data_IF_180225098762
#
_entry.id   IF_180225098762
#
_cell.length_a   1.000
_cell.length_b   1.000
_cell.length_c   1.000
_cell.angle_alpha   90.00
_cell.angle_beta   90.00
_cell.angle_gamma   90.00
#
_symmetry.space_group_name_H-M   'P 1'
#
loop_
_entity.id
_entity.type
_entity.pdbx_description
1 polymer ?
#
# COMPACT_ATOMS: atom_id res chain seq x y z
N UNK A 1 -4.35 13.04 -19.15
CA UNK A 1 -4.93 14.01 -18.15
C UNK A 1 -5.90 13.36 -17.68
N UNK A 2 -5.87 13.80 -16.42
CA UNK A 2 -6.59 13.10 -15.02
C UNK A 2 -8.15 13.75 -14.86
N UNK A 3 -8.84 12.83 -15.08
CA UNK A 3 -10.07 12.77 -15.71
C UNK A 3 -11.32 13.70 -14.49
N UNK A 4 -12.71 14.54 -14.48
CA UNK A 4 -13.34 14.29 -13.71
C UNK A 4 -14.73 13.69 -13.66
N UNK A 5 -14.58 12.65 -13.24
CA UNK A 5 -15.90 11.62 -13.20
C UNK A 5 -17.04 11.81 -12.49
N UNK A 6 -16.69 12.85 -12.10
CA UNK A 6 -18.53 13.51 -11.25
C UNK A 6 -19.89 12.76 -12.54
N UNK A 7 -20.93 12.48 -11.72
CA UNK A 7 -21.90 12.19 -12.58
C UNK A 7 -21.94 10.99 -13.58
N UNK A 8 -21.02 10.47 -14.06
CA UNK A 8 -20.43 9.19 -14.43
C UNK A 8 -20.43 7.97 -13.29
N UNK A 9 -20.39 8.21 -12.37
CA UNK A 9 -20.30 7.24 -10.82
C UNK A 9 -21.33 7.38 -10.34
N UNK A 10 -21.95 5.91 -10.25
CA UNK A 10 -22.83 5.40 -9.48
C UNK A 10 -22.88 4.11 -8.33
N UNK A 11 -23.30 4.86 -7.33
CA UNK A 11 -22.99 3.86 -5.96
C UNK A 11 -23.54 2.73 -6.03
N UNK A 12 -23.09 1.13 -5.98
CA UNK A 12 -23.85 0.42 -6.53
C UNK A 12 -24.70 -0.29 -5.08
N UNK A 13 -23.92 0.37 -3.79
CA UNK A 13 -24.98 0.36 -2.15
C UNK A 13 -24.87 1.74 -1.44
N UNK A 14 -25.60 1.49 -0.47
CA UNK A 14 -25.87 2.31 0.51
C UNK A 14 -24.92 2.72 1.30
N UNK A 15 -24.02 1.64 1.64
CA UNK A 15 -22.67 1.87 2.66
C UNK A 15 -21.20 1.67 1.82
N UNK A 16 -20.22 2.25 2.26
CA UNK A 16 -18.77 1.61 1.77
C UNK A 16 -18.63 -0.07 2.59
N UNK A 17 -18.00 -0.25 0.92
CA UNK A 17 -17.46 -1.72 1.55
C UNK A 17 -16.21 -2.01 2.73
N UNK A 18 -15.42 -0.89 2.92
CA UNK A 18 -14.13 -0.70 3.86
C UNK A 18 -14.47 0.50 4.01
N UNK A 19 -13.92 0.73 5.57
CA UNK A 19 -13.53 2.09 6.09
C UNK A 19 -12.46 1.74 7.04
N UNK A 20 -11.31 3.12 6.22
CA UNK A 20 -9.81 2.61 7.17
C UNK A 20 -9.63 4.40 7.46
N UNK A 21 -8.07 4.17 8.08
CA UNK A 21 -7.93 5.86 8.54
C UNK A 21 -7.82 6.92 7.84
N UNK A 22 -7.71 6.47 5.88
CA UNK A 22 -7.91 7.50 4.54
C UNK A 22 -9.12 7.59 4.62
N UNK A 23 -10.41 6.98 5.04
CA UNK A 23 -11.58 7.31 4.29
C UNK A 23 -12.17 5.84 4.13
N UNK A 24 -13.14 6.50 3.05
CA UNK A 24 -14.42 5.16 2.47
C UNK A 24 -14.27 4.82 1.35
N UNK A 25 -13.90 3.38 1.17
CA UNK A 25 -13.82 2.22 0.11
C UNK A 25 -15.19 2.52 -0.33
N UNK A 26 -15.63 2.79 -1.36
CA UNK A 26 -17.19 2.43 -1.86
C UNK A 26 -16.86 1.71 -3.29
N UNK A 27 -17.67 0.45 -3.61
CA UNK A 27 -18.33 -0.22 -4.74
C UNK A 27 -19.08 0.76 -5.75
N UNK A 28 -18.76 0.63 -6.85
CA UNK A 28 -19.58 1.92 -7.68
C UNK A 28 -19.36 1.09 -8.93
N UNK A 29 -20.66 1.75 -9.86
CA UNK A 29 -20.52 1.11 -11.15
C UNK A 29 -20.20 2.68 -12.02
N UNK A 30 -19.00 2.69 -13.26
CA UNK A 30 -18.55 3.70 -13.83
C UNK A 30 -19.12 3.84 -15.73
N UNK A 31 -19.82 5.05 -15.83
CA UNK A 31 -20.13 4.51 -17.73
C UNK A 31 -18.78 5.11 -17.55
N UNK A 32 -17.70 5.02 -18.53
CA UNK A 32 -16.70 5.33 -19.06
C UNK A 32 -16.65 4.53 -20.73
N UNK A 33 -16.15 5.37 -21.62
CA UNK A 33 -15.71 4.86 -23.02
C UNK A 33 -16.95 4.05 -23.68
N UNK A 34 -18.26 4.26 -23.69
CA UNK A 34 -19.64 3.94 -23.89
C UNK A 34 -19.79 2.14 -23.15
N UNK A 35 -19.15 2.24 -22.09
CA UNK A 35 -18.78 0.81 -21.17
C UNK A 35 -19.65 1.13 -19.75
N UNK A 36 -20.03 -0.32 -19.01
CA UNK A 36 -19.99 -0.03 -17.42
C UNK A 36 -19.26 -0.49 -17.07
N UNK A 37 -18.97 -0.50 -15.59
CA UNK A 37 -17.28 -1.22 -15.59
C UNK A 37 -17.51 -0.99 -13.88
N UNK A 38 -17.00 -1.79 -13.26
CA UNK A 38 -16.97 -2.24 -11.76
C UNK A 38 -15.80 -1.13 -11.81
N UNK A 39 -15.99 0.00 -10.38
CA UNK A 39 -14.92 0.92 -10.11
C UNK A 39 -14.89 0.84 -8.33
N UNK A 40 -13.57 1.08 -7.76
CA UNK A 40 -13.55 1.33 -6.55
C UNK A 40 -13.54 2.76 -6.62
N UNK A 41 -14.36 3.86 -5.71
CA UNK A 41 -14.32 5.33 -4.60
C UNK A 41 -13.69 5.04 -3.70
N UNK A 42 -12.45 5.33 -3.48
CA UNK A 42 -12.25 6.15 -2.35
C UNK A 42 -11.94 7.51 -1.75
N UNK A 43 -12.92 7.59 -0.73
CA UNK A 43 -13.28 9.03 -0.75
C UNK A 43 -12.87 9.70 0.55
N UNK A 44 -11.77 10.45 0.51
CA UNK A 44 -10.48 10.97 1.40
C UNK A 44 -11.61 11.35 2.53
N UNK A 45 -10.87 11.05 3.52
CA UNK A 45 -11.77 11.73 4.91
C UNK A 45 -10.72 12.31 5.58
N UNK A 46 -10.56 14.29 5.14
CA UNK A 46 -9.62 15.26 5.25
C UNK A 46 -10.44 15.57 7.01
N UNK A 47 -10.31 15.03 8.04
CA UNK A 47 -10.60 15.20 9.10
C UNK A 47 -9.88 16.86 9.66
N UNK A 48 -10.04 17.67 9.23
CA UNK A 48 -9.16 18.96 9.41
C UNK A 48 -10.35 19.95 10.13
N UNK A 49 -10.42 20.84 11.08
CA UNK A 49 -11.10 21.87 11.47
C UNK A 49 -11.16 23.25 10.58
N UNK A 50 -9.99 23.30 9.43
CA UNK A 50 -9.84 24.54 8.36
C UNK A 50 -10.94 23.89 6.96
N UNK A 51 -12.64 23.79 7.10
CA UNK A 51 -13.15 23.05 6.30
C UNK A 51 -13.76 24.22 5.47
N UNK A 52 -13.28 25.88 5.54
CA UNK A 52 -13.59 26.88 4.85
C UNK A 52 -12.57 27.70 4.83
N UNK A 53 -12.81 28.54 3.42
CA UNK A 53 -11.72 29.24 2.65
C UNK A 53 -10.64 28.91 2.25
N UNK A 54 -9.53 29.71 1.88
CA UNK A 54 -8.13 29.42 1.48
C UNK A 54 -7.77 28.33 1.66
N UNK A 55 -7.57 27.96 2.70
CA UNK A 55 -6.74 26.54 3.42
C UNK A 55 -7.63 25.44 2.76
N UNK A 56 -8.48 25.56 2.45
CA UNK A 56 -9.78 24.29 1.74
C UNK A 56 -8.96 24.04 0.34
N UNK A 57 -8.96 25.28 -0.24
CA UNK A 57 -8.39 25.45 -1.78
C UNK A 57 -6.79 25.26 -2.04
N UNK A 58 -6.63 25.35 -0.52
CA UNK A 58 -4.54 24.94 -1.03
C UNK A 58 -4.54 23.47 -0.84
N UNK A 59 -5.32 22.50 0.01
CA UNK A 59 -5.38 21.49 0.04
C UNK A 59 -5.49 20.89 -1.12
N UNK A 60 -6.77 21.37 -1.81
CA UNK A 60 -7.08 20.49 -3.22
C UNK A 60 -6.47 20.96 -4.46
N UNK A 61 -6.02 21.89 -4.18
CA UNK A 61 -4.66 22.19 -5.24
C UNK A 61 -3.44 20.83 -4.96
N UNK A 62 -3.06 21.15 -3.51
CA UNK A 62 -2.08 19.83 -3.60
C UNK A 62 -2.62 17.97 -3.81
N UNK A 63 -4.04 17.84 -3.47
CA UNK A 63 -4.01 16.69 -3.46
C UNK A 63 -4.04 16.20 -5.19
N UNK A 64 -5.07 17.13 -6.07
CA UNK A 64 -4.91 17.50 -7.36
C UNK A 64 -3.77 17.28 -8.21
N UNK A 65 -2.35 17.49 -7.38
CA UNK A 65 -0.71 17.67 -7.90
C UNK A 65 -0.83 15.99 -8.11
N UNK A 66 -0.68 15.67 -6.72
CA UNK A 66 -0.30 14.22 -6.27
C UNK A 66 -0.93 13.27 -7.27
N UNK A 67 -2.66 13.88 -7.08
CA UNK A 67 -3.43 12.69 -8.31
C UNK A 67 -2.81 12.88 -9.85
N UNK A 68 -1.97 13.55 -10.03
CA UNK A 68 -1.58 13.52 -11.43
C UNK A 68 -0.70 13.35 -11.80
N UNK A 69 0.12 12.68 -11.02
CA UNK A 69 1.33 12.00 -10.81
C UNK A 69 1.14 10.89 -10.93
N UNK A 70 0.14 10.49 -10.01
CA UNK A 70 -0.40 9.18 -9.99
C UNK A 70 -1.37 8.49 -10.92
N UNK A 71 -1.82 9.60 -11.60
CA UNK A 71 -2.70 9.16 -13.20
C UNK A 71 -2.16 9.02 -14.21
N UNK A 72 -0.39 9.48 -14.06
CA UNK A 72 0.31 9.12 -15.53
C UNK A 72 1.06 8.04 -15.35
N UNK A 73 0.90 7.25 -14.29
CA UNK A 73 1.76 5.50 -13.79
C UNK A 73 1.00 4.53 -14.55
N UNK A 74 1.59 4.24 -15.56
CA UNK A 74 1.20 2.89 -16.06
C UNK A 74 1.70 2.02 -16.18
N UNK A 75 1.53 0.85 -15.66
CA UNK A 75 2.41 -0.44 -15.53
C UNK A 75 1.12 -1.25 -15.10
N UNK A 76 1.00 -2.63 -15.59
CA UNK A 76 0.81 -3.78 -15.18
C UNK A 76 0.31 -4.17 -13.53
N UNK A 77 1.19 -4.02 -12.76
CA UNK A 77 1.06 -4.07 -11.66
C UNK A 77 1.20 -2.83 -10.28
N UNK A 78 0.49 -1.13 -11.01
CA UNK A 78 0.30 -0.54 -10.45
C UNK A 78 -1.41 -0.38 -10.59
N UNK A 79 -1.76 -0.37 -9.90
CA UNK A 79 -3.47 -0.23 -9.43
C UNK A 79 -3.30 1.67 -10.33
N UNK A 80 -4.37 1.56 -11.61
CA UNK A 80 -4.38 2.32 -11.95
C UNK A 80 -5.36 3.99 -11.68
N UNK A 81 -4.84 4.50 -11.85
CA UNK A 81 -6.19 5.71 -11.50
C UNK A 81 -6.58 6.41 -12.30
N UNK A 82 -8.17 6.12 -12.67
CA UNK A 82 -9.30 6.75 -13.79
C UNK A 82 -9.28 7.84 -13.68
N UNK A 83 -9.56 8.54 -12.49
CA UNK A 83 -9.81 10.16 -12.17
C UNK A 83 -10.17 10.34 -10.62
N UNK A 84 -10.88 11.13 -10.89
CA UNK A 84 -11.60 11.91 -9.77
C UNK A 84 -13.10 11.89 -9.76
N UNK A 85 -14.01 12.03 -8.59
CA UNK A 85 -15.29 12.47 -8.62
C UNK A 85 -15.98 13.30 -7.26
N UNK A 86 -16.64 13.95 -7.38
CA UNK A 86 -17.11 14.64 -6.50
C UNK A 86 -18.90 13.26 -5.76
N UNK A 87 -19.17 14.16 -4.65
CA UNK A 87 -20.63 13.32 -3.84
C UNK A 87 -20.39 12.28 -3.22
N UNK A 88 -19.02 12.15 -2.82
CA UNK A 88 -18.82 10.78 -1.90
C UNK A 88 -17.99 11.69 -0.30
N UNK A 89 -18.03 12.29 -0.45
CA UNK A 89 -17.81 13.40 0.95
C UNK A 89 -17.36 14.76 0.81
N UNK A 90 -16.79 15.75 1.24
CA UNK A 90 -16.45 17.38 1.71
C UNK A 90 -15.40 17.66 0.76
N UNK A 91 -14.52 16.27 0.11
CA UNK A 91 -13.59 16.50 -0.87
C UNK A 91 -13.68 15.85 -2.29
N UNK A 92 -12.71 15.78 -3.07
CA UNK A 92 -12.85 14.68 -4.09
C UNK A 92 -12.94 12.98 -3.78
N UNK A 93 -13.09 12.46 -4.12
CA UNK A 93 -12.56 10.82 -4.23
C UNK A 93 -11.93 10.02 -5.36
N UNK A 94 -10.93 9.82 -5.16
CA UNK A 94 -10.26 8.96 -5.66
C UNK A 94 -10.84 7.41 -7.16
N UNK A 95 -10.79 7.69 -8.51
CA UNK A 95 -11.53 6.42 -9.09
C UNK A 95 -10.42 5.58 -9.50
N UNK A 96 -10.66 4.29 -9.23
CA UNK A 96 -10.08 3.46 -9.71
C UNK A 96 -10.65 1.89 -10.41
N UNK A 97 -9.97 0.91 -10.74
CA UNK A 97 -10.69 -0.06 -11.37
C UNK A 97 -11.16 -1.07 -10.08
N UNK A 98 -12.13 -1.29 -9.76
CA UNK A 98 -12.35 -2.43 -8.52
C UNK A 98 -11.96 -3.72 -8.97
N UNK A 99 -10.97 -4.33 -7.56
CA UNK A 99 -9.86 -5.53 -7.60
C UNK A 99 -10.64 -6.68 -6.80
N UNK A 100 -11.63 -7.63 -7.91
CA UNK A 100 -12.40 -8.63 -7.31
C UNK A 100 -11.88 -9.56 -6.47
N UNK A 101 -10.88 -9.86 -6.49
CA UNK A 101 -9.94 -10.53 -5.05
C UNK A 101 -9.60 -9.88 -3.83
N UNK A 102 -9.95 -8.70 -3.71
CA UNK A 102 -9.48 -7.52 -2.36
C UNK A 102 -8.28 -7.28 -2.22
N UNK A 103 -7.65 -7.26 -1.35
CA UNK A 103 -6.35 -7.04 -1.22
C UNK A 103 -5.77 -8.08 -0.43
N UNK A 104 -4.22 -8.08 -0.42
CA UNK A 104 -3.07 -9.19 -0.60
C UNK A 104 -3.47 -9.91 0.87
N UNK A 105 -3.74 -8.91 2.30
CA UNK A 105 -3.66 -9.35 3.33
C UNK A 105 -5.40 -10.63 3.23
N UNK A 106 -6.32 -10.18 3.03
CA UNK A 106 -7.92 -10.95 3.45
C UNK A 106 -7.19 -11.92 1.94
N UNK A 107 -6.93 -11.42 0.66
CA UNK A 107 -6.84 -12.83 0.00
C UNK A 107 -5.91 -13.85 0.66
N UNK A 108 -4.80 -13.73 1.14
CA UNK A 108 -3.98 -14.48 2.10
C UNK A 108 -4.75 -15.71 2.57
N UNK A 109 -5.26 -14.44 3.65
CA UNK A 109 -6.64 -15.51 4.43
C UNK A 109 -7.06 -16.57 4.18
N UNK A 110 -7.91 -15.82 3.21
CA UNK A 110 -8.41 -16.92 1.90
C UNK A 110 -8.53 -17.96 1.58
N UNK A 111 -7.34 -17.66 0.54
CA UNK A 111 -6.76 -18.42 -0.30
C UNK A 111 -5.60 -18.72 0.06
N UNK A 112 -4.76 -18.48 0.62
CA UNK A 112 -3.42 -18.77 1.23
C UNK A 112 -3.30 -20.18 1.55
N UNK A 113 -4.33 -21.14 1.96
CA UNK A 113 -3.54 -22.34 2.28
C UNK A 113 -3.41 -23.15 1.42
N UNK A 114 -4.37 -22.97 0.06
CA UNK A 114 -4.25 -23.20 -1.40
C UNK A 114 -3.15 -23.31 -2.66
N UNK A 115 -2.28 -21.67 -1.69
CA UNK A 115 -1.76 -21.34 -3.25
C UNK A 115 0.26 -21.95 -2.52
N UNK A 116 0.28 -22.64 -4.15
CA UNK A 116 1.96 -23.37 -4.62
C UNK A 116 2.52 -22.19 -4.49
N UNK A 117 3.52 -22.57 -3.82
CA UNK A 117 5.16 -21.86 -3.95
C UNK A 117 5.61 -21.02 -5.17
N UNK A 118 4.82 -21.74 -6.65
CA UNK A 118 5.20 -20.43 -7.68
C UNK A 118 4.27 -20.02 -7.37
N UNK A 119 3.03 -20.03 -7.04
CA UNK A 119 1.97 -18.84 -7.07
C UNK A 119 2.46 -17.42 -5.84
N UNK A 120 2.62 -17.99 -4.81
CA UNK A 120 3.43 -16.60 -4.53
C UNK A 120 4.43 -16.04 -4.58
N UNK A 121 5.32 -17.19 -5.32
CA UNK A 121 6.32 -16.03 -6.08
C UNK A 121 6.13 -15.27 -7.22
N UNK A 122 5.28 -15.71 -7.99
CA UNK A 122 4.43 -14.98 -9.05
C UNK A 122 3.78 -13.57 -7.91
N UNK A 123 3.17 -13.72 -6.95
CA UNK A 123 2.38 -12.40 -6.35
C UNK A 123 3.44 -11.69 -6.14
N UNK A 124 4.61 -12.20 -5.51
CA UNK A 124 5.78 -11.52 -4.93
C UNK A 124 6.69 -10.07 -6.46
N UNK A 125 6.62 -11.37 -7.51
CA UNK A 125 7.35 -10.58 -8.78
C UNK A 125 6.27 -9.75 -9.14
N UNK A 126 5.01 -9.73 -9.49
CA UNK A 126 3.89 -9.31 -9.70
C UNK A 126 4.31 -7.33 -8.63
N UNK A 127 4.34 -7.38 -7.38
CA UNK A 127 4.53 -6.52 -6.35
C UNK A 127 5.91 -5.79 -6.73
N UNK A 128 6.74 -6.47 -6.73
CA UNK A 128 8.24 -5.84 -6.80
C UNK A 128 8.27 -4.94 -8.59
N UNK A 129 7.13 -5.56 -9.35
CA UNK A 129 7.85 -4.88 -10.52
C UNK A 129 6.82 -3.84 -10.85
N UNK A 130 6.26 -3.64 -10.05
CA UNK A 130 5.29 -2.51 -9.62
C UNK A 130 5.90 -1.53 -8.64
N UNK A 131 6.62 -1.83 -7.58
CA UNK A 131 7.38 -1.01 -7.18
C UNK A 131 8.67 -0.41 -7.49
N UNK A 132 9.12 -1.19 -8.11
CA UNK A 132 10.01 -0.77 -9.25
C UNK A 132 9.91 0.58 -10.17
N UNK A 133 8.61 0.15 -10.29
CA UNK A 133 8.14 0.94 -11.70
C UNK A 133 7.87 2.30 -10.64
N UNK A 134 7.48 2.31 -9.78
CA UNK A 134 7.58 3.76 -8.46
C UNK A 134 8.51 4.39 -8.74
N UNK A 135 9.57 3.31 -7.95
CA UNK A 135 10.77 3.93 -8.16
C UNK A 135 11.57 4.98 -9.02
N UNK A 136 11.62 4.11 -10.28
CA UNK A 136 12.13 4.74 -11.43
C UNK A 136 11.21 5.63 -11.90
N UNK A 137 10.18 6.19 -11.50
CA UNK A 137 9.67 7.48 -11.98
C UNK A 137 9.58 8.25 -10.69
N UNK A 138 10.64 8.38 -9.66
CA UNK A 138 10.85 9.09 -8.59
C UNK A 138 9.38 9.16 -7.92
N UNK A 139 8.67 8.45 -7.16
CA UNK A 139 7.57 7.82 -6.60
C UNK A 139 8.02 6.79 -5.58
N UNK A 140 7.99 7.19 -4.48
CA UNK A 140 8.03 6.40 -2.85
C UNK A 140 6.77 6.53 -2.11
N UNK A 141 6.50 4.89 -2.18
CA UNK A 141 4.82 4.25 -1.73
C UNK A 141 4.62 5.09 -0.72
N UNK A 142 5.59 4.80 0.61
CA UNK A 142 5.37 5.41 2.03
C UNK A 142 4.50 5.02 2.92
N UNK A 143 3.39 3.86 2.30
CA UNK A 143 2.63 3.04 3.63
C UNK A 143 3.01 2.05 2.72
N UNK A 144 3.94 1.62 2.36
CA UNK A 144 3.65 0.17 1.72
C UNK A 144 3.12 -1.16 2.72
N UNK A 145 1.93 -1.90 1.77
CA UNK A 145 1.72 -2.67 3.05
C UNK A 145 0.98 -3.98 2.38
N UNK A 146 0.30 -5.26 3.15
CA UNK A 146 -0.07 -6.07 2.41
C UNK A 146 -1.57 -5.53 2.14
N UNK A 147 -2.69 -4.51 2.33
CA UNK A 147 -3.65 -3.72 2.55
C UNK A 147 -4.07 -3.30 1.06
N UNK A 148 -2.33 -2.50 1.28
CA UNK A 148 -2.30 -1.76 -0.31
C UNK A 148 -1.73 -2.39 -1.22
N UNK A 149 -1.51 -3.70 -1.05
CA UNK A 149 -1.80 -4.55 -2.69
C UNK A 149 -2.64 -4.91 -2.90
N UNK A 150 -3.54 -5.02 -4.34
CA UNK A 150 -4.96 -5.47 -4.90
C UNK A 150 -4.55 -6.64 -5.44
N UNK A 151 -5.72 -7.54 -5.70
CA UNK A 151 -5.37 -9.00 -6.30
C UNK A 151 -6.37 -8.89 -7.18
N UNK A 152 -6.22 -8.64 -8.98
CA UNK A 152 -7.13 -8.70 -9.51
C UNK A 152 -7.68 -9.93 -9.85
N UNK A 153 -8.91 -9.81 -10.66
CA UNK A 153 -10.15 -11.26 -10.91
C UNK A 153 -9.27 -12.48 -11.90
N UNK A 154 -8.03 -11.84 -12.36
CA UNK A 154 -6.76 -13.04 -13.11
C UNK A 154 -6.00 -13.19 -12.21
N UNK A 155 -5.91 -12.79 -11.30
CA UNK A 155 -4.78 -13.05 -9.63
C UNK A 155 -3.59 -12.25 -9.84
N UNK A 156 -3.65 -11.55 -11.17
CA UNK A 156 -2.57 -10.05 -11.12
C UNK A 156 -2.45 -9.57 -9.62
N UNK A 157 -0.90 -9.19 -9.03
CA UNK A 157 -0.75 -8.01 -8.07
C UNK A 157 -0.80 -6.92 -8.49
N UNK A 158 -1.33 -6.00 -7.78
CA UNK A 158 -1.01 -4.27 -8.52
C UNK A 158 -0.85 -3.69 -6.87
N UNK A 159 0.08 -2.60 -6.92
CA UNK A 159 0.38 -2.23 -5.99
C UNK A 159 -0.53 -0.81 -5.77
N UNK A 160 -1.43 -0.42 -4.94
CA UNK A 160 -2.58 0.56 -5.10
C UNK A 160 -1.86 1.69 -3.96
N UNK A 161 -2.81 2.77 -3.52
CA UNK A 161 -2.25 3.68 -2.34
C UNK A 161 -1.44 4.06 -2.32
N UNK A 162 -0.46 4.38 -3.74
CA UNK A 162 0.72 4.59 -3.55
C UNK A 162 0.57 6.30 -3.97
N UNK A 163 1.93 7.14 -3.21
CA UNK A 163 1.47 8.66 -3.32
C UNK A 163 0.87 9.74 -1.79
N UNK A 164 -0.02 8.75 -1.72
CA UNK A 164 -1.03 9.03 -0.70
C UNK A 164 -0.91 9.74 0.44
N UNK A 165 0.27 9.08 0.88
CA UNK A 165 1.31 9.21 2.59
C UNK A 165 2.06 10.68 2.05
N UNK A 166 2.61 10.98 1.43
CA UNK A 166 3.00 12.34 0.88
C UNK A 166 1.39 13.67 0.54
N UNK A 167 0.45 13.05 0.45
CA UNK A 167 -1.06 14.01 0.18
C UNK A 167 -1.42 14.26 1.74
N UNK A 168 -1.08 12.53 2.39
CA UNK A 168 -1.67 13.31 3.57
C UNK A 168 -0.69 13.98 4.57
N UNK A 169 0.27 14.00 4.31
CA UNK A 169 1.19 14.86 5.65
C UNK A 169 1.01 16.25 5.16
N UNK A 170 1.37 16.49 4.13
CA UNK A 170 1.19 17.77 3.39
C UNK A 170 -0.71 18.43 3.49
N UNK A 171 -1.25 17.92 4.12
CA UNK A 171 -2.78 17.92 4.04
C UNK A 171 -3.29 18.39 5.64
N UNK A 172 -2.65 17.18 6.56
CA UNK A 172 -3.05 17.30 7.64
C UNK A 172 -1.98 17.70 8.13
N UNK A 173 -1.97 18.98 9.33
CA UNK A 173 -0.96 19.27 10.13
C UNK A 173 -0.31 18.46 11.20
N UNK A 174 0.58 18.19 11.45
CA UNK A 174 1.32 17.17 12.66
C UNK A 174 0.26 17.70 13.71
N UNK A 175 -0.47 18.38 14.23
CA UNK A 175 -1.09 18.58 15.15
C UNK A 175 -2.44 17.89 15.47
N UNK A 176 -2.63 17.40 14.57
CA UNK A 176 -4.31 16.78 14.69
C UNK A 176 -4.59 15.51 13.85
N UNK A 177 -3.19 15.03 13.30
CA UNK A 177 -3.24 13.99 12.42
C UNK A 177 -3.57 12.74 13.28
N UNK A 178 -5.12 11.58 13.95
CA UNK A 178 -5.04 11.13 15.15
C UNK A 178 -3.87 10.22 14.79
N UNK A 179 -2.97 9.88 15.07
CA UNK A 179 -2.14 8.88 15.73
C UNK A 179 -2.82 7.72 15.26
N UNK A 180 -3.75 7.80 16.27
CA UNK A 180 -5.03 6.63 16.71
C UNK A 180 -6.39 5.99 15.32
N UNK A 181 -6.15 6.72 13.99
CA UNK A 181 -6.86 6.25 13.17
C UNK A 181 -6.19 5.77 12.06
N UNK A 182 -4.92 6.35 11.79
CA UNK A 182 -4.33 6.05 10.65
C UNK A 182 -3.27 4.90 10.55
N UNK A 183 -3.04 4.65 11.88
CA UNK A 183 -2.63 3.55 12.41
C UNK A 183 -2.76 2.03 12.52
N UNK A 184 -4.34 1.86 12.72
CA UNK A 184 -4.81 0.83 12.56
C UNK A 184 -4.43 -0.35 11.71
N UNK A 185 -3.32 -1.25 12.03
CA UNK A 185 -3.29 -2.54 11.06
C UNK A 185 -1.71 -2.18 10.18
N UNK A 186 -1.53 -0.60 9.71
CA UNK A 186 -0.48 -0.82 8.85
C UNK A 186 0.78 -0.52 9.24
N UNK A 187 1.05 0.09 10.61
CA UNK A 187 2.24 -0.38 11.24
C UNK A 187 3.15 -1.61 11.04
N UNK A 188 2.41 -2.46 10.58
CA UNK A 188 3.18 -4.01 10.88
C UNK A 188 4.71 -3.69 10.23
N UNK A 189 4.36 -2.89 8.78
CA UNK A 189 5.13 -3.36 7.62
C UNK A 189 6.09 -1.84 7.75
N UNK A 190 5.88 -0.58 8.73
CA UNK A 190 6.42 0.30 8.99
C UNK A 190 7.92 0.18 9.32
N UNK A 191 8.99 0.88 8.47
CA UNK A 191 10.21 1.06 8.63
C UNK A 191 10.41 1.74 10.41
N UNK A 192 11.42 1.29 10.91
CA UNK A 192 12.12 2.21 12.38
C UNK A 192 11.87 3.39 12.04
N UNK A 193 13.09 4.03 11.23
CA UNK A 193 13.19 5.13 11.21
C UNK A 193 12.01 6.51 10.47
N UNK A 194 10.48 5.90 10.36
CA UNK A 194 9.31 6.51 10.56
C UNK A 194 9.11 6.96 11.38
N UNK A 195 9.08 6.17 12.86
CA UNK A 195 9.05 6.38 13.48
C UNK A 195 9.84 7.56 14.72
N UNK A 196 10.95 8.27 13.83
CA UNK A 196 11.70 9.03 14.45
C UNK A 196 11.46 10.34 14.04
N UNK A 197 11.54 11.81 14.80
CA UNK A 197 11.05 13.14 15.00
C UNK A 197 12.40 13.58 14.83
N UNK A 198 12.83 15.04 13.44
CA UNK A 198 14.03 15.22 13.37
C UNK A 198 13.85 16.70 14.31
N UNK A 199 15.38 17.02 14.75
CA UNK A 199 15.26 18.01 15.16
C UNK A 199 14.56 19.67 15.01
N UNK A 200 14.45 19.51 14.21
CA UNK A 200 13.42 20.94 13.23
C UNK A 200 11.98 20.08 14.10
N UNK A 201 11.49 19.29 14.26
CA UNK A 201 10.50 18.67 14.73
C UNK A 201 9.23 18.34 13.44
N UNK A 202 10.31 18.52 12.50
CA UNK A 202 9.74 17.43 11.38
C UNK A 202 9.47 15.78 11.58
N UNK A 203 8.58 15.27 10.45
CA UNK A 203 8.93 13.97 10.68
C UNK A 203 9.62 13.48 9.39
N UNK A 204 10.91 12.30 9.42
CA UNK A 204 11.62 10.87 8.64
C UNK A 204 10.76 11.52 7.83
N UNK A 205 10.76 11.67 6.23
CA UNK A 205 10.04 11.32 5.18
C UNK A 205 10.31 9.78 4.89
N UNK A 206 9.13 9.32 3.98
CA UNK A 206 9.60 7.72 3.24
C UNK A 206 10.54 8.07 2.65
N UNK A 207 11.32 6.47 2.18
CA UNK A 207 12.27 6.74 1.15
C UNK A 207 11.78 5.25 0.64
N UNK A 208 12.85 5.03 -0.57
CA UNK A 208 12.81 3.93 -1.64
C UNK A 208 13.17 2.67 -0.42
N UNK A 209 14.09 2.92 0.48
CA UNK A 209 14.57 2.30 1.24
C UNK A 209 13.99 1.85 2.38
N UNK A 210 13.12 2.65 2.99
CA UNK A 210 11.87 2.73 3.61
C UNK A 210 10.69 1.59 3.04
N UNK A 211 10.43 1.64 1.96
CA UNK A 211 9.36 0.66 0.71
C UNK A 211 9.96 -0.55 1.18
N UNK A 212 11.49 -0.55 1.01
CA UNK A 212 12.37 -2.33 0.97
C UNK A 212 12.17 -2.86 2.20
N UNK A 213 12.16 -1.85 3.37
CA UNK A 213 12.00 -2.37 4.94
C UNK A 213 10.46 -3.43 4.87
N UNK A 214 9.66 -2.77 4.12
CA UNK A 214 7.88 -2.86 4.41
C UNK A 214 8.03 -4.23 3.35
N UNK A 215 8.18 -4.05 2.03
CA UNK A 215 8.10 -5.22 1.34
C UNK A 215 9.11 -6.51 1.86
N UNK A 216 9.95 -6.44 3.02
CA UNK A 216 10.20 -7.80 3.36
C UNK A 216 9.03 -8.48 4.49
N UNK A 217 8.81 -7.16 4.96
CA UNK A 217 7.26 -7.93 5.81
C UNK A 217 5.94 -8.31 5.11
N UNK A 218 5.86 -7.99 3.53
CA UNK A 218 5.27 -8.52 2.43
C UNK A 218 5.39 -9.93 1.89
N UNK A 219 6.64 -9.86 2.09
CA UNK A 219 7.57 -11.16 1.36
C UNK A 219 7.15 -12.01 2.47
N UNK A 220 7.84 -12.05 3.56
CA UNK A 220 6.94 -12.76 5.32
C UNK A 220 6.00 -13.02 4.96
N UNK A 221 4.30 -12.06 4.89
CA UNK A 221 3.01 -12.13 4.73
C UNK A 221 2.74 -13.32 3.82
N UNK A 222 3.38 -13.08 2.16
CA UNK A 222 2.98 -14.11 1.39
C UNK A 222 3.66 -15.11 1.27
N UNK A 223 4.97 -15.43 2.01
CA UNK A 223 5.60 -17.03 1.77
C UNK A 223 4.54 -17.80 3.32
N UNK A 224 4.38 -17.02 4.12
CA UNK A 224 3.84 -17.77 5.09
C UNK A 224 2.67 -18.15 5.86
N UNK A 225 1.49 -16.45 4.97
CA UNK A 225 -0.04 -16.12 5.54
C UNK A 225 0.15 -15.76 6.73
N UNK A 226 1.52 -15.36 7.07
CA UNK A 226 1.15 -14.41 8.30
C UNK A 226 1.69 -12.88 8.37
N UNK A 227 0.93 -12.36 8.68
CA UNK A 227 1.27 -10.41 8.61
C UNK A 227 2.76 -10.87 9.73
N UNK A 228 3.58 -9.59 9.54
CA UNK A 228 4.61 -9.07 10.71
C UNK A 228 3.96 -9.14 12.13
N UNK A 229 4.40 -9.73 13.14
CA UNK A 229 3.75 -9.61 14.44
C UNK A 229 2.48 -10.17 14.56
N UNK A 230 2.45 -11.16 13.77
CA UNK A 230 0.53 -11.98 13.83
C UNK A 230 0.83 -12.75 15.58
N UNK A 231 1.58 -12.74 16.14
CA UNK A 231 1.54 -13.13 17.61
C UNK A 231 0.81 -12.05 18.60
N UNK A 232 0.80 -10.46 17.90
CA UNK A 232 0.71 -9.63 18.68
C UNK A 232 -0.77 -8.83 18.57
N UNK A 233 -1.71 -8.68 18.88
CA UNK A 233 -3.10 -8.17 18.56
C UNK A 233 -3.15 -6.78 19.39
N UNK A 234 -2.54 -6.30 19.98
CA UNK A 234 -2.02 -4.73 20.62
C UNK A 234 -1.31 -3.99 19.29
N UNK A 235 -1.69 -3.23 18.70
CA UNK A 235 -1.37 -2.08 17.64
C UNK A 235 0.24 -1.39 19.15
N UNK A 236 -0.47 -1.13 20.06
CA UNK A 236 0.77 -0.32 20.94
C UNK A 236 1.90 -1.01 21.51
N UNK A 237 1.38 -2.54 21.52
CA UNK A 237 2.87 -3.66 21.45
C UNK A 237 3.55 -3.54 20.18
N UNK A 238 3.16 -3.27 19.35
CA UNK A 238 3.70 -3.78 17.62
C UNK A 238 4.45 -2.22 17.48
N UNK A 239 4.25 -1.39 17.68
CA UNK A 239 4.77 0.11 17.60
C UNK A 239 5.91 -0.11 18.86
N UNK A 240 5.71 -0.34 20.26
CA UNK A 240 7.00 -0.38 20.85
C UNK A 240 8.23 -1.70 20.47
N UNK A 241 7.91 -2.62 19.37
CA UNK A 241 8.72 -3.27 19.03
C UNK A 241 9.68 -2.57 18.00
N UNK A 242 8.45 -2.00 17.11
CA UNK A 242 9.38 -0.93 15.87
C UNK A 242 10.06 -0.17 16.42
N UNK A 243 9.81 1.16 17.71
CA UNK A 243 10.46 1.89 18.30
C UNK A 243 11.61 1.21 19.14
N UNK A 244 11.72 -0.09 18.97
CA UNK A 244 13.09 -0.85 19.76
C UNK A 244 13.83 -1.49 18.97
N UNK A 245 13.40 -1.21 17.29
CA UNK A 245 13.72 -2.40 16.12
C UNK A 245 14.05 -3.53 16.27
N UNK A 246 13.10 -3.99 17.19
CA UNK A 246 12.63 -5.35 17.07
C UNK A 246 12.07 -5.68 15.67
N UNK A 247 12.98 -6.82 14.77
CA UNK A 247 12.08 -7.12 13.99
C UNK A 247 11.47 -8.95 14.15
N UNK A 248 10.37 -9.52 12.90
CA UNK A 248 9.73 -10.66 13.47
C UNK A 248 10.54 -11.59 14.34
N UNK A 249 10.49 -12.61 14.77
CA UNK A 249 11.15 -13.90 15.10
C UNK A 249 11.46 -14.83 14.08
N UNK A 250 12.42 -15.55 14.30
CA UNK A 250 12.52 -16.54 13.06
C UNK A 250 12.06 -17.85 13.58
N UNK A 251 12.16 -17.61 14.91
CA UNK A 251 11.52 -19.54 15.99
C UNK A 251 10.31 -19.14 15.84
N UNK A 252 9.72 -18.23 15.30
CA UNK A 252 8.01 -18.24 14.70
C UNK A 252 7.72 -19.13 13.41
N UNK A 253 8.32 -18.66 12.63
CA UNK A 253 8.53 -19.23 11.09
C UNK A 253 9.33 -20.36 10.80
N UNK A 254 9.04 -21.84 11.62
CA UNK A 254 10.23 -22.90 11.32
C UNK A 254 10.33 -23.45 10.04
N UNK A 255 8.88 -23.09 9.36
CA UNK A 255 8.52 -23.54 7.83
C UNK A 255 8.96 -22.55 6.66
N UNK A 256 9.51 -21.45 6.67
CA UNK A 256 9.97 -21.06 6.23
C UNK A 256 11.64 -20.94 5.52
N UNK A 257 12.23 -21.53 4.61
CA UNK A 257 13.18 -21.73 3.84
C UNK A 257 14.49 -20.92 4.54
N UNK A 258 15.37 -20.82 4.91
CA UNK A 258 16.73 -20.19 5.62
C UNK A 258 17.13 -18.86 4.72
N UNK A 259 17.28 -19.17 3.41
CA UNK A 259 17.52 -18.19 2.51
C UNK A 259 16.54 -17.04 1.78
N UNK A 260 15.03 -17.63 2.20
CA UNK A 260 14.06 -16.52 1.98
C UNK A 260 14.23 -15.53 3.13
N UNK A 261 14.45 -16.44 4.33
CA UNK A 261 14.45 -15.66 5.92
C UNK A 261 15.88 -14.54 5.82
N UNK A 262 16.93 -14.96 5.36
CA UNK A 262 17.99 -14.01 5.06
C UNK A 262 17.87 -12.91 4.48
N UNK A 263 16.94 -13.31 2.89
CA UNK A 263 16.44 -12.11 1.96
C UNK A 263 15.31 -11.34 2.50
N UNK A 264 14.77 -11.64 4.04
CA UNK A 264 14.00 -10.41 4.38
C UNK A 264 14.45 -10.02 5.47
N UNK A 265 15.36 -10.50 6.22
CA UNK A 265 16.24 -9.93 7.20
C UNK A 265 16.91 -8.68 7.03
N UNK A 266 17.98 -8.91 5.22
CA UNK A 266 18.76 -7.96 4.68
C UNK A 266 17.64 -6.58 4.16
N UNK A 267 16.31 -6.88 3.92
CA UNK A 267 14.85 -5.85 3.85
C UNK A 267 15.31 -5.37 4.97
N UNK A 268 15.41 -6.11 6.40
CA UNK A 268 15.19 -5.67 8.03
C UNK A 268 16.27 -4.46 8.01
N UNK A 269 17.44 -4.75 7.60
CA UNK A 269 18.90 -4.33 7.54
C UNK A 269 18.41 -2.65 8.72
N UNK A 270 18.75 -2.70 10.00
CA UNK A 270 18.99 -1.22 10.74
C UNK A 270 19.10 0.24 9.64
N UNK A 271 20.47 0.01 8.99
CA UNK A 271 20.66 0.94 8.32
C UNK A 271 20.44 1.05 6.97
N UNK A 272 18.98 1.78 6.56
CA UNK A 272 18.27 1.53 5.36
C UNK A 272 19.33 1.61 4.03
N UNK A 273 20.25 1.92 4.25
CA UNK A 273 21.26 1.81 2.86
C UNK A 273 21.89 0.64 2.71
N UNK A 274 21.89 -0.38 3.68
CA UNK A 274 21.98 -1.84 3.80
C UNK A 274 21.03 -2.97 2.84
N UNK A 275 19.92 -2.06 2.78
CA UNK A 275 18.01 -2.64 2.14
C UNK A 275 19.03 -2.97 0.98
N UNK A 276 18.20 -4.05 0.14
CA UNK A 276 18.37 -4.35 -1.07
C UNK A 276 17.19 -3.67 -1.75
N UNK A 277 17.71 -2.87 -3.39
CA UNK A 277 17.15 -2.77 -3.89
C UNK A 277 16.06 -3.06 -4.61
N UNK A 278 14.68 -2.72 -5.28
CA UNK A 278 14.21 -2.73 -5.91
C UNK A 278 14.72 -3.81 -7.51
N UNK A 279 15.54 -3.57 -8.22
CA UNK A 279 16.66 -4.37 -9.03
C UNK A 279 17.11 -5.68 -8.06
N UNK A 280 17.81 -5.50 -6.89
CA UNK A 280 18.07 -6.93 -5.97
C UNK A 280 17.25 -7.81 -5.59
N UNK A 281 15.87 -6.99 -5.39
CA UNK A 281 14.85 -8.29 -4.60
C UNK A 281 14.24 -8.80 -6.12
N UNK A 282 14.20 -8.10 -7.32
CA UNK A 282 13.63 -8.70 -8.55
C UNK A 282 14.78 -9.91 -9.03
N UNK A 283 15.72 -9.70 -8.93
CA UNK A 283 16.45 -10.83 -9.04
C UNK A 283 16.53 -11.93 -8.34
N UNK A 284 16.34 -11.98 -7.02
CA UNK A 284 16.29 -12.99 -6.26
C UNK A 284 15.05 -13.96 -6.38
N UNK A 285 13.27 -13.13 -6.74
CA UNK A 285 12.55 -13.10 -6.72
C UNK A 285 12.37 -13.94 -8.43
N UNK A 286 12.74 -13.23 -9.30
CA UNK A 286 13.26 -13.89 -10.42
C UNK A 286 13.88 -15.52 -10.43
N UNK A 287 15.09 -15.30 -9.92
CA UNK A 287 15.51 -16.90 -9.97
C UNK A 287 14.67 -17.76 -9.35
N UNK A 288 13.63 -17.46 -8.18
CA UNK A 288 13.46 -18.17 -7.58
C UNK A 288 12.22 -19.12 -8.33
N UNK A 289 11.05 -17.70 -8.95
CA UNK A 289 10.28 -18.21 -9.98
C UNK A 289 10.72 -19.06 -10.97
N UNK A 290 11.72 -18.64 -11.64
CA UNK A 290 12.30 -19.75 -12.88
C UNK A 290 12.31 -21.18 -12.24
N UNK A 291 13.18 -21.23 -11.18
CA UNK A 291 13.90 -22.56 -10.60
C UNK A 291 12.62 -23.37 -10.37
N UNK A 292 11.47 -23.00 -9.92
CA UNK A 292 10.16 -23.61 -9.24
C UNK A 292 9.14 -23.81 -9.96
N UNK A 293 9.70 -22.92 -11.16
CA UNK A 293 8.68 -23.68 -12.91
C UNK A 293 9.51 -24.35 -13.84
N UNK A 294 10.50 -24.51 -13.70
CA UNK A 294 11.03 -25.72 -14.05
C UNK A 294 10.99 -26.99 -13.55
N UNK A 295 10.80 -26.59 -12.39
CA UNK A 295 10.31 -28.56 -11.18
C UNK A 295 9.13 -29.39 -11.65
N UNK A 296 8.36 -28.95 -12.37
CA UNK A 296 6.92 -29.17 -12.55
C UNK A 296 7.20 -29.86 -14.19
#
# INVERSE_FOLDING_TARGET
MLQNLTGYVAKDEEYPVARGGFGEIWKCTCHMNRRLIKVAVKALQVYAVDQLGAAKTKKIRRIMRELRICANLNHPNILPVYGYTYGFGPFIAIVSPWAENGNLSDYLQIEGAALTLVRRFQILRDIIAGLQYLHANSVVHGDFTGPNVLINGDGTACVADFGLSLMYSEVISASQASWTSTLKGNMRWMAPELLEEQEDGSQVRPSEQSDMYSFGGIMLQVLTNKAPYYHLTNDAAIILCIAKSQTPSRSRYPELPERYWQFIEKCWSTDPRDRPSTEGADVMIRNEYYSLSRSR
#
